data_IF_873231061800
#
_entry.id   IF_873231061800
#
_cell.length_a   1.000
_cell.length_b   1.000
_cell.length_c   1.000
_cell.angle_alpha   90.00
_cell.angle_beta   90.00
_cell.angle_gamma   90.00
#
_symmetry.space_group_name_H-M   'P 1'
#
loop_
_entity.id
_entity.type
_entity.pdbx_description
1 polymer ?
#
# COMPACT_ATOMS: atom_id res chain seq x y z
N UNK A 1 24.74 -0.63 3.24
CA UNK A 1 23.43 -0.55 2.34
C UNK A 1 22.58 0.47 2.04
N UNK A 2 22.67 1.25 1.47
CA UNK A 2 21.41 2.52 1.18
C UNK A 2 20.25 1.66 1.18
N UNK A 3 19.16 2.05 2.19
CA UNK A 3 17.95 1.90 2.27
C UNK A 3 17.23 3.08 1.59
N UNK A 4 16.72 2.53 0.50
CA UNK A 4 15.65 3.76 -0.07
C UNK A 4 14.64 4.16 0.49
N UNK A 5 14.49 5.45 0.97
CA UNK A 5 13.61 6.32 1.74
C UNK A 5 12.48 5.42 1.91
N UNK A 6 11.88 4.92 0.79
CA UNK A 6 10.47 4.51 -0.10
C UNK A 6 10.60 3.24 0.56
N UNK A 7 11.73 1.99 0.58
CA UNK A 7 11.79 0.59 1.53
C UNK A 7 10.84 0.25 2.39
N UNK A 8 10.77 0.94 3.54
CA UNK A 8 10.35 1.16 5.14
C UNK A 8 8.92 2.08 4.71
N UNK A 9 9.03 2.67 4.13
CA UNK A 9 7.66 3.84 4.47
C UNK A 9 6.23 3.41 3.41
N UNK A 10 5.29 3.60 4.84
CA UNK A 10 3.76 3.55 4.14
C UNK A 10 3.35 4.96 3.35
N UNK A 11 4.55 6.33 3.09
CA UNK A 11 4.02 7.45 2.50
C UNK A 11 3.85 7.41 1.12
N UNK A 12 3.20 6.58 0.59
CA UNK A 12 3.03 6.69 -0.52
C UNK A 12 2.63 7.97 -1.34
N UNK A 13 1.87 8.81 -0.16
CA UNK A 13 1.50 10.14 -0.70
C UNK A 13 2.84 11.56 -1.68
N UNK A 14 3.78 11.16 -0.77
CA UNK A 14 4.94 11.66 -0.64
C UNK A 14 5.99 11.19 -1.83
N UNK A 15 5.80 9.38 -1.90
CA UNK A 15 6.24 8.82 -2.73
C UNK A 15 6.14 8.98 -4.64
N UNK A 16 4.40 9.40 -4.59
CA UNK A 16 3.81 10.02 -5.74
C UNK A 16 4.16 10.96 -6.38
N UNK A 17 4.60 12.28 -5.08
CA UNK A 17 5.15 13.11 -6.15
C UNK A 17 6.21 13.33 -6.16
N UNK A 18 7.12 12.40 -5.62
CA UNK A 18 8.53 12.31 -5.94
C UNK A 18 8.83 11.82 -7.69
N UNK A 19 7.91 10.71 -7.67
CA UNK A 19 7.62 10.36 -9.04
C UNK A 19 6.68 11.16 -10.22
N UNK A 20 6.11 11.67 -9.51
CA UNK A 20 5.73 12.87 -10.56
C UNK A 20 6.75 13.90 -11.09
N UNK A 21 7.72 13.95 -10.14
CA UNK A 21 8.67 15.36 -10.46
C UNK A 21 10.00 14.19 -11.15
N UNK A 22 9.95 13.42 -11.37
CA UNK A 22 10.83 12.24 -12.42
C UNK A 22 9.53 12.04 -13.70
N UNK A 23 8.69 12.74 -14.03
CA UNK A 23 7.34 12.33 -14.92
C UNK A 23 7.33 10.77 -15.31
N UNK A 24 7.16 10.07 -14.35
CA UNK A 24 6.75 8.90 -14.25
C UNK A 24 5.47 8.63 -14.96
N UNK A 25 5.19 7.87 -16.01
CA UNK A 25 4.11 7.49 -16.68
C UNK A 25 3.63 6.33 -17.03
N UNK A 26 2.34 6.08 -17.36
CA UNK A 26 2.07 4.46 -17.42
C UNK A 26 1.81 3.48 -16.25
N UNK A 27 1.06 4.51 -15.32
CA UNK A 27 0.59 3.63 -14.13
C UNK A 27 -0.60 2.76 -14.51
N UNK A 28 -0.60 1.46 -14.73
CA UNK A 28 -1.96 0.17 -14.45
C UNK A 28 -2.89 0.46 -13.70
N UNK A 29 -2.00 1.13 -12.43
CA UNK A 29 -3.11 1.30 -10.99
C UNK A 29 -4.77 1.58 -11.45
N UNK A 30 -5.39 0.74 -10.54
CA UNK A 30 -6.68 1.09 -11.01
C UNK A 30 -7.10 2.55 -9.91
N UNK A 31 -7.60 3.71 -11.10
CA UNK A 31 -8.28 4.49 -10.55
C UNK A 31 -9.38 4.57 -10.61
N UNK A 32 -10.49 5.03 -9.71
CA UNK A 32 -12.38 5.18 -10.19
C UNK A 32 -12.66 6.40 -11.13
N UNK A 33 -13.04 6.20 -12.11
CA UNK A 33 -13.77 7.22 -12.97
C UNK A 33 -14.59 8.52 -12.09
N UNK A 34 -14.67 7.65 -11.21
CA UNK A 34 -16.21 8.75 -10.30
C UNK A 34 -15.07 8.68 -8.95
N UNK A 35 -14.30 9.84 -8.62
CA UNK A 35 -14.14 9.94 -6.74
C UNK A 35 -15.25 9.30 -5.63
N UNK A 36 -14.47 8.81 -4.99
CA UNK A 36 -15.75 8.17 -3.58
C UNK A 36 -15.62 9.90 -3.06
N UNK A 37 -17.27 9.87 -2.44
CA UNK A 37 -17.93 10.95 -1.95
C UNK A 37 -17.07 11.95 -1.33
N UNK A 38 -16.17 11.32 -0.25
CA UNK A 38 -14.98 12.03 0.70
C UNK A 38 -14.23 12.84 -0.18
N UNK A 39 -13.50 12.36 -1.46
CA UNK A 39 -12.56 12.74 -2.06
C UNK A 39 -12.88 13.65 -2.61
N UNK A 40 -14.32 13.87 -3.55
CA UNK A 40 -14.99 14.98 -4.00
C UNK A 40 -14.89 15.81 -3.52
N UNK A 41 -15.46 15.73 -2.04
CA UNK A 41 -15.80 16.87 -0.76
C UNK A 41 -14.56 17.47 -0.59
N UNK A 42 -13.14 16.86 -0.43
CA UNK A 42 -12.12 17.39 -0.16
C UNK A 42 -11.82 18.38 -1.27
N UNK A 43 -11.59 17.89 -2.46
CA UNK A 43 -11.21 18.60 -3.59
C UNK A 43 -11.69 19.83 -4.05
N UNK A 44 -13.40 19.64 -3.89
CA UNK A 44 -13.77 20.95 -3.81
C UNK A 44 -13.39 22.12 -2.71
N UNK A 45 -12.75 21.98 -2.01
CA UNK A 45 -12.52 22.46 -0.55
C UNK A 45 -10.86 23.57 -0.97
N UNK A 46 -10.49 22.66 -2.72
CA UNK A 46 -9.74 23.72 -2.77
C UNK A 46 -9.59 24.40 -4.19
N UNK A 47 -11.06 23.99 -4.53
CA UNK A 47 -11.53 24.31 -6.28
C UNK A 47 -11.07 23.23 -7.32
N UNK A 48 -10.97 22.29 -6.59
CA UNK A 48 -10.25 21.17 -7.49
C UNK A 48 -11.45 20.55 -8.15
N UNK A 49 -11.35 19.61 -9.21
CA UNK A 49 -12.45 18.46 -9.48
C UNK A 49 -11.53 17.48 -9.99
N UNK A 50 -12.34 15.75 -9.72
CA UNK A 50 -11.19 14.83 -9.93
C UNK A 50 -10.71 14.20 -11.81
N UNK A 51 -10.84 15.66 -12.37
CA UNK A 51 -10.22 15.26 -13.78
C UNK A 51 -9.21 16.33 -13.86
N UNK A 52 -9.44 17.58 -12.87
CA UNK A 52 -8.19 18.22 -12.89
C UNK A 52 -6.79 17.66 -12.51
N UNK A 53 -7.07 16.17 -11.71
CA UNK A 53 -6.01 15.42 -11.50
C UNK A 53 -5.14 14.43 -12.13
N UNK A 54 -3.87 14.38 -12.12
CA UNK A 54 -3.04 13.18 -12.85
C UNK A 54 -3.43 11.94 -12.38
N UNK A 55 -3.58 10.72 -13.12
CA UNK A 55 -3.52 9.59 -12.52
C UNK A 55 -2.54 9.14 -10.99
N UNK A 56 -1.53 10.19 -11.04
CA UNK A 56 -0.53 10.03 -9.53
C UNK A 56 -1.09 10.70 -8.63
N UNK A 57 -1.54 11.78 -8.82
CA UNK A 57 -2.39 12.31 -7.83
C UNK A 57 -3.99 11.90 -7.22
N UNK A 58 -4.06 11.57 -8.37
CA UNK A 58 -5.44 10.22 -7.47
C UNK A 58 -5.05 9.56 -7.24
N UNK A 59 -4.20 8.92 -7.30
CA UNK A 59 -3.82 7.49 -6.18
C UNK A 59 -3.04 8.62 -4.98
N UNK A 60 -2.85 9.37 -5.20
CA UNK A 60 -1.95 9.96 -3.84
C UNK A 60 -2.90 10.58 -3.24
N UNK A 61 -4.30 11.18 -3.42
CA UNK A 61 -5.65 11.48 -2.81
C UNK A 61 -6.40 10.24 -2.34
N UNK A 62 -6.26 9.29 -3.22
CA UNK A 62 -7.14 7.56 -2.41
C UNK A 62 -6.59 7.14 -1.40
N UNK A 63 -4.27 7.03 -1.68
CA UNK A 63 -4.06 6.63 -0.57
C UNK A 63 -3.93 7.60 0.80
N UNK A 64 -4.00 9.00 1.15
CA UNK A 64 -3.99 9.61 2.04
C UNK A 64 -5.26 9.68 2.19
N UNK A 65 -6.63 9.34 1.74
CA UNK A 65 -7.60 9.38 2.41
C UNK A 65 -8.45 7.96 2.80
N UNK A 66 -7.30 6.74 2.96
CA UNK A 66 -7.40 5.63 3.00
C UNK A 66 -7.94 4.91 2.11
N UNK A 67 -8.09 4.87 0.92
CA UNK A 67 -8.70 4.44 -0.07
C UNK A 67 -7.65 3.33 -1.50
N UNK A 68 -7.44 2.24 -1.27
CA UNK A 68 -7.09 1.22 -2.02
C UNK A 68 -7.66 0.27 -2.84
N UNK A 69 -7.22 -0.17 -4.29
CA UNK A 69 -7.60 -0.51 -5.12
C UNK A 69 -8.24 -2.38 -4.71
N UNK A 70 -9.39 -2.52 -4.88
CA UNK A 70 -10.12 -3.64 -4.74
C UNK A 70 -9.42 -4.71 -5.94
N UNK A 71 -10.27 -5.97 -5.92
CA UNK A 71 -9.50 -6.47 -7.06
C UNK A 71 -10.25 -6.59 -8.58
N UNK A 72 -11.88 -6.40 -7.99
CA UNK A 72 -13.07 -5.95 -8.83
C UNK A 72 -13.24 -4.65 -9.30
N UNK A 73 -12.02 -3.88 -9.72
CA UNK A 73 -11.88 -2.35 -10.26
C UNK A 73 -13.03 -1.78 -9.46
N UNK A 74 -12.99 -1.51 -8.45
CA UNK A 74 -13.11 -0.67 -7.49
C UNK A 74 -12.42 -0.16 -6.31
N UNK A 75 -12.64 0.93 -5.13
CA UNK A 75 -11.84 1.21 -4.15
C UNK A 75 -12.26 1.07 -2.74
N UNK A 76 -11.55 0.84 -1.65
CA UNK A 76 -12.34 0.14 -0.71
C UNK A 76 -11.75 0.90 0.33
N UNK A 77 -12.61 1.59 1.28
CA UNK A 77 -12.02 2.40 2.43
C UNK A 77 -11.16 1.77 3.51
N UNK A 78 -10.20 1.73 3.94
CA UNK A 78 -9.24 1.32 5.02
C UNK A 78 -9.70 2.11 6.34
N UNK A 79 -9.79 1.72 7.55
CA UNK A 79 -10.01 2.21 8.42
C UNK A 79 -8.69 1.73 9.81
N UNK A 80 -7.74 3.23 9.89
CA UNK A 80 -6.49 3.06 10.73
C UNK A 80 -6.82 3.11 11.73
N UNK A 81 -6.24 2.40 12.74
CA UNK A 81 -5.95 2.37 14.24
C UNK A 81 -6.48 4.11 14.36
N UNK A 82 -7.35 4.19 16.05
CA UNK A 82 -7.10 5.19 16.50
C UNK A 82 -6.05 5.73 17.36
N UNK A 83 -5.77 6.76 17.23
CA UNK A 83 -5.17 7.48 17.98
C UNK A 83 -6.25 8.22 19.29
N UNK A 84 -6.21 8.73 20.53
CA UNK A 84 -6.36 8.75 21.72
C UNK A 84 -7.59 10.02 21.47
N UNK A 85 -7.53 10.47 20.59
CA UNK A 85 -8.87 11.60 20.09
C UNK A 85 -9.84 11.15 18.95
N UNK A 86 -9.93 9.80 18.96
CA UNK A 86 -11.03 9.66 17.87
C UNK A 86 -10.26 9.65 16.43
N UNK A 87 -9.18 9.96 16.38
CA UNK A 87 -8.74 10.10 14.65
C UNK A 87 -7.97 8.93 14.17
N UNK A 88 -8.00 8.32 13.02
CA UNK A 88 -7.20 7.07 12.83
C UNK A 88 -6.23 8.10 12.63
N UNK A 89 -4.99 7.20 12.60
CA UNK A 89 -3.32 7.14 12.11
C UNK A 89 -3.62 7.62 10.75
N UNK A 90 -2.48 8.39 10.60
CA UNK A 90 -2.26 8.35 9.07
C UNK A 90 -2.10 7.47 7.79
N UNK A 91 -2.49 7.43 6.33
CA UNK A 91 -1.82 5.78 6.17
C UNK A 91 -0.49 5.74 5.89
N UNK A 92 0.05 6.61 5.74
CA UNK A 92 1.70 6.89 5.94
C UNK A 92 2.28 6.02 6.87
N UNK A 93 1.36 5.76 8.21
CA UNK A 93 2.29 5.24 9.11
C UNK A 93 1.53 3.71 9.60
N UNK A 94 0.86 3.49 8.83
CA UNK A 94 -0.21 2.07 8.14
C UNK A 94 1.34 0.88 8.62
N UNK A 95 2.57 1.03 8.13
CA UNK A 95 3.40 -0.34 7.80
C UNK A 95 3.84 -0.07 8.76
N UNK A 96 4.66 -2.03 9.22
CA UNK A 96 5.48 -2.47 9.92
C UNK A 96 6.68 -1.97 10.09
N UNK A 97 7.57 -1.86 10.88
CA UNK A 97 9.11 -1.86 10.10
C UNK A 97 9.50 -3.39 10.09
N UNK A 98 10.87 -3.38 9.99
CA UNK A 98 11.67 -4.53 10.23
C UNK A 98 12.12 -4.89 11.35
N UNK A 99 11.97 -3.60 12.42
CA UNK A 99 12.04 -4.16 13.93
C UNK A 99 10.80 -4.41 14.03
N UNK A 100 9.62 -3.81 14.19
CA UNK A 100 8.44 -4.41 14.39
C UNK A 100 8.26 -6.28 14.31
N UNK A 101 8.53 -6.25 12.85
CA UNK A 101 8.83 -7.74 12.45
C UNK A 101 9.84 -8.43 13.52
N UNK A 102 11.02 -8.05 13.66
CA UNK A 102 11.87 -8.86 14.19
C UNK A 102 10.99 -9.29 15.98
N UNK A 103 10.96 -7.99 15.98
CA UNK A 103 10.25 -8.12 17.80
C UNK A 103 9.04 -9.01 17.73
N UNK A 104 8.55 -9.59 16.73
CA UNK A 104 7.63 -10.64 16.73
C UNK A 104 7.78 -12.02 16.54
N UNK A 105 9.06 -12.11 17.35
CA UNK A 105 10.04 -13.30 17.29
C UNK A 105 10.07 -14.04 16.01
N UNK A 106 10.36 -12.96 14.97
CA UNK A 106 10.21 -13.41 13.30
C UNK A 106 11.48 -13.51 13.04
N UNK A 107 12.02 -13.75 11.84
CA UNK A 107 12.88 -13.21 10.75
C UNK A 107 12.53 -12.59 9.66
N UNK A 108 13.37 -12.08 9.17
CA UNK A 108 13.99 -11.49 7.57
C UNK A 108 14.83 -12.48 6.96
N UNK A 109 14.46 -12.56 5.50
CA UNK A 109 15.68 -12.72 4.62
C UNK A 109 15.87 -11.63 3.40
N UNK A 110 17.21 -11.48 3.06
CA UNK A 110 17.46 -10.16 2.00
C UNK A 110 16.81 -11.13 0.65
N UNK A 111 15.85 -10.78 0.09
CA UNK A 111 15.86 -10.87 -1.74
C UNK A 111 16.42 -10.24 -2.57
N UNK A 112 16.80 -10.26 -3.84
CA UNK A 112 17.35 -9.46 -4.88
C UNK A 112 16.51 -8.77 -5.30
N UNK A 113 15.47 -7.66 -5.39
CA UNK A 113 14.79 -6.91 -6.47
C UNK A 113 15.30 -6.50 -7.71
N UNK A 114 14.41 -7.43 -9.24
CA UNK A 114 14.69 -7.18 -10.33
C UNK A 114 14.72 -6.25 -10.44
N UNK A 115 13.54 -5.12 -10.08
CA UNK A 115 13.67 -3.55 -10.19
C UNK A 115 15.18 -2.42 -9.57
N UNK A 116 15.46 -2.96 -8.54
CA UNK A 116 16.65 -1.97 -8.15
C UNK A 116 18.10 -2.71 -7.85
N UNK A 117 19.32 -1.95 -7.87
CA UNK A 117 20.73 -2.82 -7.57
C UNK A 117 20.58 -3.38 -5.95
N UNK A 118 19.55 -2.67 -5.20
CA UNK A 118 19.61 -3.39 -4.02
C UNK A 118 19.00 -4.58 -3.72
N UNK A 119 19.20 -5.04 -2.31
CA UNK A 119 18.35 -6.01 -2.05
C UNK A 119 17.15 -5.62 -0.82
N UNK A 120 15.91 -6.29 -0.83
CA UNK A 120 14.98 -5.57 0.04
C UNK A 120 15.38 -6.85 0.98
N UNK A 121 13.75 -6.87 2.59
CA UNK A 121 13.96 -7.70 3.33
C UNK A 121 12.66 -7.79 2.93
N UNK A 122 12.21 -9.60 3.17
CA UNK A 122 10.81 -9.55 3.23
C UNK A 122 10.73 -11.27 4.82
N UNK A 123 9.55 -11.17 5.12
CA UNK A 123 9.36 -12.15 6.08
C UNK A 123 9.76 -13.44 5.88
N UNK A 124 10.71 -14.48 6.55
CA UNK A 124 11.25 -15.64 6.40
C UNK A 124 10.58 -16.24 7.10
N UNK A 125 9.09 -16.66 6.69
CA UNK A 125 7.88 -17.31 7.25
C UNK A 125 6.50 -17.25 6.75
N UNK A 126 5.53 -18.07 7.25
CA UNK A 126 4.19 -18.18 6.65
C UNK A 126 3.06 -17.33 8.00
N UNK A 127 3.81 -17.13 9.12
CA UNK A 127 3.59 -16.38 10.18
C UNK A 127 2.84 -14.95 10.00
N UNK A 128 1.97 -15.14 10.46
CA UNK A 128 0.80 -13.61 10.54
C UNK A 128 0.75 -12.87 11.49
N UNK A 129 0.93 -11.96 11.41
CA UNK A 129 0.78 -11.33 13.04
C UNK A 129 -0.50 -10.42 13.14
N UNK A 130 -1.22 -10.67 13.28
CA UNK A 130 -2.76 -10.10 13.66
C UNK A 130 -2.93 -8.96 14.84
N UNK A 131 -2.41 -9.22 16.06
CA UNK A 131 -1.96 -8.58 17.06
C UNK A 131 -1.25 -7.25 17.27
N UNK A 132 -0.59 -7.25 15.41
CA UNK A 132 0.34 -5.87 15.14
C UNK A 132 -0.31 -5.36 13.79
N UNK A 133 -1.42 -5.64 13.39
CA UNK A 133 -2.08 -4.93 12.43
C UNK A 133 -2.68 -3.18 12.83
N UNK A 134 -1.69 -2.30 12.20
CA UNK A 134 -2.24 -1.00 12.11
C UNK A 134 -3.51 -0.21 11.45
N UNK A 135 -4.17 -1.41 10.73
CA UNK A 135 -5.43 -1.24 9.92
C UNK A 135 -6.72 -1.92 9.94
N UNK A 136 -7.21 -1.86 9.51
CA UNK A 136 -8.52 -3.22 9.42
C UNK A 136 -8.79 -2.91 8.03
N UNK A 137 -9.26 -3.73 7.34
CA UNK A 137 -9.81 -3.78 5.59
C UNK A 137 -11.44 -4.16 6.14
N UNK A 138 -12.22 -3.65 5.29
CA UNK A 138 -13.50 -4.54 4.97
C UNK A 138 -13.71 -5.71 4.68
N UNK A 139 -14.11 -6.56 4.90
CA UNK A 139 -14.19 -8.08 4.88
C UNK A 139 -15.10 -7.90 3.43
N UNK A 140 -14.46 -8.65 2.16
CA UNK A 140 -14.82 -8.73 1.27
C UNK A 140 -14.22 -10.02 0.14
N UNK A 141 -15.10 -11.02 -1.02
CA UNK A 141 -14.12 -11.67 -1.37
C UNK A 141 -12.79 -11.39 -2.39
N UNK A 142 -11.99 -11.08 -1.76
CA UNK A 142 -10.09 -10.50 -2.64
C UNK A 142 -9.19 -11.46 -3.01
N UNK A 143 -8.47 -11.73 -3.84
CA UNK A 143 -7.66 -12.65 -4.61
C UNK A 143 -6.62 -13.23 -3.36
N UNK A 144 -6.52 -14.48 -3.22
CA UNK A 144 -5.38 -15.35 -2.80
C UNK A 144 -3.94 -14.54 -3.00
N UNK A 145 -2.93 -14.56 -2.22
CA UNK A 145 -1.92 -14.10 -2.22
C UNK A 145 -1.41 -15.09 -1.74
N UNK A 146 0.24 -15.36 -2.61
CA UNK A 146 0.84 -16.32 -1.59
C UNK A 146 2.70 -15.86 -1.75
N UNK A 147 2.47 -14.18 -1.99
CA UNK A 147 3.43 -13.35 -1.61
C UNK A 147 3.39 -13.19 0.00
N UNK A 148 4.57 -12.32 0.54
CA UNK A 148 4.94 -12.49 1.59
C UNK A 148 4.37 -11.16 2.39
N UNK A 149 3.32 -11.41 3.63
CA UNK A 149 2.51 -10.80 4.41
C UNK A 149 3.19 -9.57 4.81
N UNK A 150 4.68 -9.44 4.75
CA UNK A 150 5.24 -8.08 4.92
C UNK A 150 7.04 -8.54 4.00
N UNK A 151 7.07 -7.40 3.35
CA UNK A 151 8.34 -6.97 2.88
C UNK A 151 8.57 -5.58 3.29
N UNK A 152 9.47 -4.82 2.65
CA UNK A 152 10.45 -3.97 2.27
C UNK A 152 9.75 -3.93 0.92
N UNK A 153 9.69 -2.18 0.39
CA UNK A 153 9.45 -1.93 -1.01
C UNK A 153 10.54 -2.33 -1.97
N UNK A 154 10.38 -3.30 -2.70
CA UNK A 154 11.41 -3.57 -4.15
C UNK A 154 11.40 -2.48 -5.10
N UNK A 155 10.77 -1.48 -4.84
CA UNK A 155 10.94 -0.95 -6.02
C UNK A 155 11.44 0.49 -6.73
N UNK A 156 12.05 0.73 -7.41
CA UNK A 156 13.06 2.03 -7.78
C UNK A 156 12.11 3.14 -7.98
N UNK A 157 12.16 4.36 -7.83
CA UNK A 157 11.62 5.45 -7.85
C UNK A 157 10.39 5.76 -9.42
N UNK A 158 11.67 5.23 -9.85
CA UNK A 158 10.89 5.46 -12.04
C UNK A 158 9.76 4.25 -11.53
N UNK A 159 9.81 3.44 -11.51
CA UNK A 159 8.84 2.68 -11.39
C UNK A 159 7.17 2.96 -10.92
N UNK A 160 6.60 2.85 -11.76
CA UNK A 160 4.97 2.85 -11.30
C UNK A 160 4.48 1.88 -10.42
N UNK A 161 3.69 2.24 -9.52
CA UNK A 161 3.60 1.91 -8.61
C UNK A 161 1.51 1.12 -8.40
N UNK A 162 1.64 0.29 -8.22
CA UNK A 162 0.28 -0.12 -7.51
C UNK A 162 -0.31 -0.30 -6.30
N UNK A 163 -1.39 -0.17 -5.56
CA UNK A 163 -1.52 -0.78 -4.19
C UNK A 163 -2.87 -1.44 -4.57
N UNK A 164 -3.29 -2.96 -4.12
CA UNK A 164 -4.27 -3.88 -4.22
C UNK A 164 -4.62 -4.67 -2.75
N UNK A 165 -6.03 -4.78 -2.84
CA UNK A 165 -5.97 -5.59 -1.46
C UNK A 165 -5.85 -6.92 -1.78
N UNK A 166 -5.24 -7.92 -1.07
CA UNK A 166 -5.29 -9.16 -0.88
C UNK A 166 -5.34 -9.61 0.02
N UNK A 167 -5.90 -11.19 0.06
CA UNK A 167 -6.15 -12.30 0.88
C UNK A 167 -4.82 -13.45 1.10
N UNK A 168 -4.65 -13.28 2.21
CA UNK A 168 -3.81 -14.74 2.69
C UNK A 168 -4.95 -15.48 3.57
N UNK A 169 -4.96 -16.70 3.22
CA UNK A 169 -5.67 -18.13 3.44
C UNK A 169 -4.90 -18.22 4.66
N UNK A 170 -5.57 -19.38 5.75
CA UNK A 170 -4.94 -19.06 7.21
C UNK A 170 -6.09 -20.30 6.60
N UNK A 171 -5.34 -21.70 7.79
CA UNK A 171 -6.05 -22.86 7.74
C UNK A 171 -6.81 -23.05 8.79
N UNK A 172 -8.43 -23.13 8.38
CA UNK A 172 -9.47 -23.28 9.34
C UNK A 172 -9.98 -22.09 9.89
N UNK A 173 -9.48 -20.73 9.36
CA UNK A 173 -9.63 -19.30 9.97
C UNK A 173 -10.22 -18.44 8.79
N UNK A 174 -10.73 -17.05 9.01
CA UNK A 174 -10.70 -15.85 8.24
C UNK A 174 -9.35 -15.81 7.75
N UNK A 175 -9.78 -15.10 6.29
CA UNK A 175 -8.32 -14.91 5.92
C UNK A 175 -8.08 -13.53 6.19
N UNK A 176 -6.44 -13.27 6.38
CA UNK A 176 -6.01 -12.40 6.84
C UNK A 176 -5.91 -11.07 5.69
N UNK A 177 -6.24 -9.70 5.50
CA UNK A 177 -6.34 -9.48 4.57
C UNK A 177 -4.95 -8.19 4.43
N UNK A 178 -4.06 -7.91 3.36
CA UNK A 178 -2.96 -7.00 3.45
C UNK A 178 -3.17 -6.06 1.92
N UNK A 179 -2.25 -5.04 2.15
CA UNK A 179 -2.56 -3.95 1.06
C UNK A 179 -1.47 -4.66 0.52
N UNK A 180 -0.59 -4.53 -0.69
CA UNK A 180 0.11 -5.33 -1.21
C UNK A 180 0.62 -3.81 -2.29
N UNK A 181 2.09 -3.54 -2.44
CA UNK A 181 2.42 -2.62 -2.99
C UNK A 181 3.83 -2.70 -4.31
N UNK A 182 3.34 -3.32 -5.22
CA UNK A 182 4.19 -3.48 -6.88
C UNK A 182 4.13 -3.46 -8.13
N UNK A 183 4.72 -3.59 -8.72
CA UNK A 183 5.16 -2.64 -10.06
C UNK A 183 3.87 -2.85 -10.77
N UNK A 184 3.28 -1.67 -11.41
CA UNK A 184 1.90 -1.52 -12.31
C UNK A 184 2.68 -2.18 -12.77
N UNK A 185 0.78 -3.03 -13.88
CA UNK A 185 1.49 -4.13 -15.07
C UNK A 185 2.08 -5.15 -14.44
N UNK A 186 2.92 -5.40 -13.44
CA UNK A 186 3.52 -6.90 -13.10
C UNK A 186 2.37 -7.63 -12.42
N UNK A 187 2.65 -8.61 -12.39
CA UNK A 187 2.57 -9.90 -11.25
C UNK A 187 2.87 -9.52 -10.27
N UNK A 188 2.00 -10.06 -8.87
CA UNK A 188 2.37 -10.51 -7.81
C UNK A 188 3.50 -11.08 -7.77
N UNK A 189 4.35 -10.96 -6.90
CA UNK A 189 5.43 -11.63 -6.91
C UNK A 189 5.98 -11.72 -5.37
#
# INVERSE_FOLDING_TARGET
MSSSLWSTSADLVARYRAMQNLNVTGSDAYVPVTPPAGVAKRLQLHSLSWNDLTTLQKQAVLWDMGFVASSKGTVVQIYTNCASNNQGLPMAMIALTQAEVVGLNSSTINCISPYMTSSYARLNSSSIFIASAKCAIPYAPYPNSTASVWAQDGLQLSSALDTRIFQHPVDDDVPILNIHVFRSGGVEG
#
